data_IF_318679730437
#
_entry.id   IF_318679730437
#
_cell.length_a   1.000
_cell.length_b   1.000
_cell.length_c   1.000
_cell.angle_alpha   90.00
_cell.angle_beta   90.00
_cell.angle_gamma   90.00
#
_symmetry.space_group_name_H-M   'P 1'
#
loop_
_entity.id
_entity.type
_entity.pdbx_description
1 polymer ?
#
# COMPACT_ATOMS: atom_id res chain seq x y z
N UNK A 1 22.51 30.60 -4.07
CA UNK A 1 22.74 29.51 -4.74
C UNK A 1 22.48 28.51 -5.80
N UNK A 2 23.88 28.31 -6.02
CA UNK A 2 24.20 27.98 -7.56
C UNK A 2 23.34 26.96 -8.04
N UNK A 3 22.64 26.46 -8.97
CA UNK A 3 22.28 25.01 -9.40
C UNK A 3 23.63 24.20 -10.11
N UNK A 4 23.52 23.19 -9.67
CA UNK A 4 24.70 22.35 -10.84
C UNK A 4 24.23 22.14 -12.07
N UNK A 5 25.17 22.44 -13.01
CA UNK A 5 24.63 22.00 -14.64
C UNK A 5 24.48 20.29 -14.69
N UNK A 6 25.22 19.56 -13.63
CA UNK A 6 24.71 18.51 -13.82
C UNK A 6 22.87 18.11 -13.08
N UNK A 7 22.67 18.82 -12.27
CA UNK A 7 21.38 18.59 -11.45
C UNK A 7 20.25 19.08 -13.12
N UNK A 8 20.82 20.13 -13.94
CA UNK A 8 19.78 20.15 -15.07
C UNK A 8 20.07 19.35 -16.00
N UNK A 9 20.79 18.65 -16.41
CA UNK A 9 21.66 17.50 -16.96
C UNK A 9 20.25 16.58 -17.13
N UNK A 10 20.47 15.69 -15.53
CA UNK A 10 19.77 14.96 -14.98
C UNK A 10 18.14 15.33 -15.19
N UNK A 11 18.06 16.64 -15.00
CA UNK A 11 16.44 16.94 -14.94
C UNK A 11 15.94 16.79 -16.37
N UNK A 12 16.55 17.56 -17.25
CA UNK A 12 16.51 16.88 -18.63
C UNK A 12 16.32 15.42 -19.45
N UNK A 13 17.26 14.72 -18.65
CA UNK A 13 17.33 13.14 -19.29
C UNK A 13 15.87 12.84 -18.98
N UNK A 14 15.26 13.06 -17.69
CA UNK A 14 13.89 12.81 -16.96
C UNK A 14 12.82 13.35 -17.59
N UNK A 15 12.96 14.78 -18.18
CA UNK A 15 12.11 15.32 -18.91
C UNK A 15 11.25 16.18 -17.95
N UNK A 16 11.71 16.60 -17.16
CA UNK A 16 11.36 17.42 -15.92
C UNK A 16 11.93 18.84 -15.45
N UNK A 17 12.40 19.29 -17.00
CA UNK A 17 12.08 20.74 -17.33
C UNK A 17 11.22 21.30 -17.79
N UNK A 18 10.35 20.55 -17.89
CA UNK A 18 9.26 21.61 -18.06
C UNK A 18 7.98 21.77 -17.04
N UNK A 19 7.87 22.89 -16.69
CA UNK A 19 6.98 22.66 -15.04
C UNK A 19 5.65 22.93 -15.54
N UNK A 20 5.02 22.72 -16.80
CA UNK A 20 3.64 22.90 -16.99
C UNK A 20 3.81 21.30 -17.35
N UNK A 21 4.29 20.08 -17.18
CA UNK A 21 4.14 18.66 -17.60
C UNK A 21 3.13 18.61 -16.49
N UNK A 22 1.71 17.40 -17.46
CA UNK A 22 1.25 16.69 -16.89
C UNK A 22 1.68 15.78 -15.94
N UNK A 23 0.64 15.31 -14.93
CA UNK A 23 1.43 14.06 -14.37
C UNK A 23 1.25 12.72 -14.95
N UNK A 24 0.54 12.73 -16.26
CA UNK A 24 0.28 11.50 -17.10
C UNK A 24 1.50 11.80 -18.34
N UNK A 25 2.15 12.80 -18.70
CA UNK A 25 3.22 12.70 -19.29
C UNK A 25 4.47 12.62 -18.67
N UNK A 26 4.53 12.97 -17.17
CA UNK A 26 5.86 12.55 -16.81
C UNK A 26 5.60 11.36 -16.49
N UNK A 27 4.40 10.63 -15.88
CA UNK A 27 4.08 9.37 -15.44
C UNK A 27 4.56 8.02 -16.72
N UNK A 28 4.76 8.54 -17.98
CA UNK A 28 4.70 7.66 -19.18
C UNK A 28 6.08 7.50 -19.70
N UNK A 29 6.82 9.04 -19.37
CA UNK A 29 8.21 9.25 -19.29
C UNK A 29 9.02 7.73 -18.16
N UNK A 30 8.41 8.08 -17.41
CA UNK A 30 8.90 7.33 -16.00
C UNK A 30 8.64 5.97 -16.22
N UNK A 31 7.56 5.26 -16.94
CA UNK A 31 7.71 4.10 -17.43
C UNK A 31 8.55 3.58 -18.43
N UNK A 32 8.36 4.51 -19.59
CA UNK A 32 9.68 4.00 -20.17
C UNK A 32 11.26 4.11 -19.65
N UNK A 33 11.56 5.02 -18.60
CA UNK A 33 12.87 4.69 -18.13
C UNK A 33 12.76 3.06 -17.27
N UNK A 34 11.83 3.26 -16.51
CA UNK A 34 11.76 1.89 -15.32
C UNK A 34 11.73 0.55 -16.25
N UNK A 35 10.92 0.78 -17.84
CA UNK A 35 11.15 -0.73 -18.33
C UNK A 35 12.38 -0.55 -19.37
N UNK A 36 13.14 1.09 -19.54
CA UNK A 36 14.76 0.44 -20.15
C UNK A 36 15.18 0.12 -18.79
N UNK A 37 15.56 0.45 -17.68
CA UNK A 37 16.43 -0.36 -16.73
C UNK A 37 16.36 -1.76 -16.44
N UNK A 38 14.95 -2.10 -16.29
CA UNK A 38 14.33 -3.12 -16.08
C UNK A 38 14.63 -4.13 -17.58
N UNK A 39 14.41 -3.98 -18.77
CA UNK A 39 15.05 -5.17 -19.87
C UNK A 39 16.41 -4.58 -20.67
N UNK A 40 17.58 -3.94 -19.84
CA UNK A 40 18.64 -3.61 -20.38
C UNK A 40 19.65 -4.68 -20.02
N UNK A 41 20.28 -5.22 -21.22
CA UNK A 41 20.86 -6.40 -21.11
C UNK A 41 22.67 -5.71 -20.66
N UNK A 42 22.72 -5.82 -18.84
CA UNK A 42 23.86 -5.77 -18.77
C UNK A 42 25.24 -6.37 -18.88
N UNK A 43 26.35 -6.36 -19.17
CA UNK A 43 28.05 -7.01 -19.34
C UNK A 43 28.75 -6.34 -17.85
N UNK A 44 29.70 -7.34 -17.39
CA UNK A 44 30.63 -7.09 -16.59
C UNK A 44 31.13 -5.89 -16.45
N UNK A 45 32.02 -5.40 -17.38
CA UNK A 45 32.44 -3.98 -17.44
C UNK A 45 31.25 -3.00 -17.49
N UNK A 46 29.77 -3.25 -17.93
CA UNK A 46 28.79 -2.24 -18.00
C UNK A 46 28.09 -2.01 -16.46
N UNK A 47 28.26 -3.19 -15.44
CA UNK A 47 27.62 -3.13 -14.56
C UNK A 47 28.21 -1.88 -13.01
N UNK A 48 29.63 -1.78 -13.47
CA UNK A 48 30.10 -0.52 -12.53
C UNK A 48 29.38 0.42 -13.07
N UNK A 49 29.74 0.52 -14.88
CA UNK A 49 29.23 2.37 -15.30
C UNK A 49 28.02 2.69 -15.07
N UNK A 50 27.31 1.57 -14.84
CA UNK A 50 25.69 1.81 -14.77
C UNK A 50 25.16 2.00 -13.09
N UNK A 51 26.05 1.61 -12.31
CA UNK A 51 26.04 1.54 -10.49
C UNK A 51 26.16 3.17 -10.63
N UNK A 52 27.39 3.77 -11.01
CA UNK A 52 27.99 5.33 -10.60
C UNK A 52 27.43 5.91 -11.51
N UNK A 53 26.33 5.59 -12.49
CA UNK A 53 25.19 6.60 -13.10
C UNK A 53 24.32 6.68 -11.92
N UNK A 54 23.64 5.55 -11.71
CA UNK A 54 22.78 5.51 -10.60
C UNK A 54 22.48 6.41 -9.61
N UNK A 55 24.13 6.40 -9.39
CA UNK A 55 24.46 6.90 -8.16
C UNK A 55 24.13 8.69 -8.40
N UNK A 56 25.06 8.92 -9.27
CA UNK A 56 24.87 10.44 -9.83
C UNK A 56 23.31 10.93 -9.90
N UNK A 57 22.60 10.20 -10.79
CA UNK A 57 21.38 10.58 -11.22
C UNK A 57 20.55 10.65 -9.59
N UNK A 58 20.78 9.63 -8.56
CA UNK A 58 20.32 9.76 -7.14
C UNK A 58 20.43 10.93 -6.56
N UNK A 59 21.38 11.58 -6.42
CA UNK A 59 22.08 12.45 -6.23
C UNK A 59 21.72 13.75 -6.69
N UNK A 60 21.69 13.67 -7.82
CA UNK A 60 21.10 14.95 -8.63
C UNK A 60 19.73 15.16 -8.49
N UNK A 61 18.74 14.22 -8.48
CA UNK A 61 17.41 14.01 -8.30
C UNK A 61 17.32 14.59 -7.02
N UNK A 62 17.94 14.22 -6.22
CA UNK A 62 17.45 14.53 -4.49
C UNK A 62 17.80 15.69 -4.27
N UNK A 63 18.78 16.32 -4.95
CA UNK A 63 19.01 17.66 -4.93
C UNK A 63 18.24 18.69 -5.29
N UNK A 64 17.79 18.10 -6.70
CA UNK A 64 16.84 19.08 -7.33
C UNK A 64 15.42 19.23 -6.85
N UNK A 65 14.92 18.32 -6.01
CA UNK A 65 13.74 18.25 -4.83
C UNK A 65 13.59 19.24 -4.18
N UNK A 66 14.94 19.24 -3.11
CA UNK A 66 15.51 19.85 -1.94
C UNK A 66 15.43 21.14 -2.14
N UNK A 67 16.48 21.74 -3.19
CA UNK A 67 16.92 22.90 -3.18
C UNK A 67 16.20 23.60 -4.74
N UNK A 68 15.40 23.18 -5.75
CA UNK A 68 14.79 24.14 -6.80
C UNK A 68 13.33 23.88 -6.42
N UNK A 69 12.65 25.16 -7.14
CA UNK A 69 11.34 25.46 -7.33
C UNK A 69 10.45 24.49 -8.02
N UNK A 70 10.41 23.12 -7.58
CA UNK A 70 9.70 22.24 -8.59
C UNK A 70 7.91 22.22 -8.59
N UNK A 71 7.32 22.14 -9.62
CA UNK A 71 5.68 21.90 -9.49
C UNK A 71 5.80 20.60 -9.07
N UNK A 72 4.31 20.61 -8.21
CA UNK A 72 3.38 19.50 -7.71
C UNK A 72 3.72 18.31 -8.34
N UNK A 73 3.78 18.31 -9.97
CA UNK A 73 3.55 17.20 -10.40
C UNK A 73 5.06 17.00 -11.07
N UNK A 74 6.23 17.78 -10.72
CA UNK A 74 7.56 17.49 -10.94
C UNK A 74 8.31 16.39 -9.77
N UNK A 75 7.54 17.51 -8.56
CA UNK A 75 7.78 16.68 -6.86
C UNK A 75 7.73 15.07 -7.06
N UNK A 76 6.18 15.20 -7.25
CA UNK A 76 6.12 13.79 -7.52
C UNK A 76 6.56 12.66 -8.40
N UNK A 77 6.66 13.43 -9.49
CA UNK A 77 7.55 12.50 -11.11
C UNK A 77 9.09 12.18 -10.35
N UNK A 78 9.90 12.94 -9.65
CA UNK A 78 11.02 13.02 -8.59
C UNK A 78 11.02 12.29 -7.58
N UNK A 79 9.66 11.98 -6.84
CA UNK A 79 9.89 10.96 -6.09
C UNK A 79 9.96 9.33 -6.78
N UNK A 80 9.11 9.88 -7.88
CA UNK A 80 9.08 8.26 -8.42
C UNK A 80 10.35 7.94 -8.99
N UNK A 81 10.99 8.76 -9.70
CA UNK A 81 12.46 8.59 -10.21
C UNK A 81 13.22 8.03 -9.31
N UNK A 82 13.76 8.81 -7.92
CA UNK A 82 14.53 7.97 -6.99
C UNK A 82 13.88 6.63 -6.65
N UNK A 83 12.79 6.30 -6.69
CA UNK A 83 12.58 5.22 -6.55
C UNK A 83 12.70 3.76 -7.51
N UNK A 84 12.73 4.60 -8.84
CA UNK A 84 13.11 3.84 -9.81
C UNK A 84 14.47 3.63 -10.01
N UNK A 85 15.44 4.74 -9.50
CA UNK A 85 17.26 4.41 -9.33
C UNK A 85 17.41 3.74 -8.55
N UNK A 86 16.93 3.50 -7.49
CA UNK A 86 16.76 2.27 -6.25
C UNK A 86 16.54 1.14 -6.47
N UNK A 87 15.29 1.32 -7.01
CA UNK A 87 15.01 -0.46 -7.29
C UNK A 87 16.07 -0.69 -8.63
N UNK A 88 16.83 0.20 -9.83
CA UNK A 88 17.36 -0.18 -10.80
C UNK A 88 18.88 -1.05 -10.27
N UNK A 89 19.58 0.03 -9.25
CA UNK A 89 20.14 -0.47 -8.42
C UNK A 89 20.37 -2.22 -7.68
N UNK A 90 19.18 -2.41 -7.15
CA UNK A 90 19.01 -3.84 -6.86
C UNK A 90 18.76 -4.86 -7.91
N UNK A 91 18.04 -4.34 -9.26
CA UNK A 91 18.49 -4.87 -9.98
C UNK A 91 20.04 -5.28 -10.61
N UNK A 92 20.82 -4.50 -10.48
CA UNK A 92 22.31 -4.62 -10.95
C UNK A 92 23.08 -5.94 -10.06
N UNK A 93 22.35 -5.84 -8.89
CA UNK A 93 22.64 -7.16 -8.24
C UNK A 93 21.77 -8.01 -8.11
N UNK A 94 21.06 -8.78 -9.08
CA UNK A 94 20.28 -9.21 -9.39
C UNK A 94 18.95 -9.69 -8.41
N UNK A 95 18.62 -8.60 -8.05
CA UNK A 95 17.15 -8.18 -7.66
C UNK A 95 16.23 -7.58 -8.50
N UNK A 96 15.15 -7.92 -9.35
CA UNK A 96 14.41 -7.29 -10.41
C UNK A 96 13.29 -6.98 -9.21
N UNK A 97 12.78 -7.68 -8.53
CA UNK A 97 11.35 -7.66 -8.02
C UNK A 97 11.10 -6.29 -7.49
N UNK A 98 11.49 -5.03 -6.98
CA UNK A 98 11.03 -4.33 -6.65
C UNK A 98 10.80 -3.36 -8.00
N UNK A 99 11.57 -3.26 -8.81
CA UNK A 99 11.59 -2.45 -10.15
C UNK A 99 10.50 -3.17 -11.35
N UNK A 100 10.53 -4.31 -11.44
CA UNK A 100 8.59 -5.19 -11.64
C UNK A 100 8.27 -4.49 -10.96
N UNK A 101 7.85 -4.30 -9.42
CA UNK A 101 6.55 -3.89 -8.93
C UNK A 101 6.13 -2.25 -9.20
N UNK A 102 7.02 -1.43 -9.62
CA UNK A 102 6.91 -0.06 -9.70
C UNK A 102 6.44 -0.11 -11.17
N UNK A 103 6.37 -0.80 -12.26
CA UNK A 103 6.81 -0.85 -14.01
C UNK A 103 5.40 -1.08 -14.12
N UNK A 104 4.99 -2.31 -12.74
CA UNK A 104 3.39 -2.67 -12.58
C UNK A 104 2.38 -1.25 -12.37
N UNK A 105 2.51 -0.79 -10.92
CA UNK A 105 2.00 0.33 -10.49
C UNK A 105 1.93 1.46 -11.57
N UNK A 106 2.79 2.16 -12.10
CA UNK A 106 2.99 3.30 -12.57
C UNK A 106 1.66 2.65 -13.96
N UNK A 107 1.95 1.74 -14.74
CA UNK A 107 0.86 1.12 -15.52
C UNK A 107 -0.62 1.13 -14.99
N UNK A 108 -0.81 0.47 -14.07
CA UNK A 108 -2.20 0.48 -13.10
C UNK A 108 -2.69 2.01 -13.15
N UNK A 109 -2.12 3.03 -13.08
CA UNK A 109 -2.66 4.33 -12.82
C UNK A 109 -3.53 4.71 -13.80
N UNK A 110 -3.09 4.34 -15.25
CA UNK A 110 -3.46 4.71 -16.36
C UNK A 110 -5.25 4.11 -16.40
N UNK A 111 -5.59 2.78 -15.90
CA UNK A 111 -6.73 1.99 -15.86
C UNK A 111 -7.39 2.72 -14.84
N UNK A 112 -8.14 3.92 -14.45
CA UNK A 112 -9.00 5.09 -14.10
C UNK A 112 -9.74 4.66 -15.09
N UNK A 113 -10.65 4.00 -15.35
CA UNK A 113 -12.53 3.61 -15.69
C UNK A 113 -12.37 3.26 -14.40
N UNK A 114 -13.29 4.20 -13.21
CA UNK A 114 -14.18 4.55 -12.26
C UNK A 114 -14.42 2.85 -11.57
N UNK A 115 -13.28 1.69 -11.23
CA UNK A 115 -13.63 0.75 -10.61
C UNK A 115 -13.18 1.19 -9.02
N UNK A 116 -13.69 1.08 -8.28
CA UNK A 116 -13.13 1.19 -6.79
C UNK A 116 -12.30 0.22 -6.57
N UNK A 117 -11.23 0.92 -5.50
CA UNK A 117 -10.34 0.36 -4.57
C UNK A 117 -10.61 -0.99 -5.08
N UNK A 118 -9.57 -1.88 -5.14
CA UNK A 118 -9.43 -2.78 -5.79
C UNK A 118 -8.72 -3.47 -3.84
N UNK A 119 -8.96 -4.56 -3.48
CA UNK A 119 -8.36 -5.57 -2.54
C UNK A 119 -8.14 -6.44 -2.98
N UNK A 120 -7.60 -7.08 -3.04
CA UNK A 120 -7.02 -8.99 -2.76
C UNK A 120 -6.61 -9.80 -4.30
N UNK A 121 -5.54 -9.81 -3.81
CA UNK A 121 -4.96 -11.41 -4.63
C UNK A 121 -5.95 -12.53 -4.08
N UNK A 122 -6.29 -13.43 -5.21
CA UNK A 122 -7.06 -14.10 -5.15
C UNK A 122 -6.81 -15.27 -3.90
N UNK A 123 -7.95 -14.62 -3.07
CA UNK A 123 -8.17 -15.88 -2.10
C UNK A 123 -9.42 -16.71 -2.30
N UNK A 124 -9.64 -17.89 -2.72
CA UNK A 124 -10.73 -18.61 -3.12
C UNK A 124 -11.76 -18.26 -2.00
N UNK A 125 -13.63 -18.18 -2.48
CA UNK A 125 -14.52 -17.52 -2.07
C UNK A 125 -14.67 -18.00 -0.70
N UNK A 126 -14.00 -17.03 0.23
CA UNK A 126 -13.71 -17.53 1.46
C UNK A 126 -15.16 -17.79 2.23
N UNK A 127 -14.81 -18.65 2.76
CA UNK A 127 -16.44 -19.38 4.08
C UNK A 127 -16.82 -18.02 4.78
N UNK A 128 -18.01 -17.04 4.62
CA UNK A 128 -18.25 -15.96 5.23
C UNK A 128 -17.80 -16.02 6.78
N UNK A 129 -17.21 -14.77 7.19
CA UNK A 129 -16.68 -14.91 8.30
C UNK A 129 -17.73 -14.84 9.56
N UNK A 130 -18.16 -15.66 9.96
CA UNK A 130 -19.26 -15.52 11.13
C UNK A 130 -18.50 -14.67 12.53
N UNK A 131 -19.07 -14.08 13.29
CA UNK A 131 -18.86 -13.69 14.31
C UNK A 131 -18.64 -15.02 15.52
N UNK A 132 -19.09 -15.82 15.38
CA UNK A 132 -19.33 -17.38 16.01
C UNK A 132 -17.62 -17.55 15.79
N UNK A 133 -16.98 -18.04 14.77
CA UNK A 133 -16.00 -18.31 14.34
C UNK A 133 -14.60 -17.25 15.01
N UNK A 134 -14.88 -16.03 14.67
CA UNK A 134 -13.77 -15.10 15.62
C UNK A 134 -13.84 -15.40 16.63
N UNK A 135 -15.20 -15.55 17.49
CA UNK A 135 -14.58 -15.51 19.29
C UNK A 135 -14.38 -16.91 19.39
N UNK A 136 -14.53 -17.74 18.61
CA UNK A 136 -13.92 -18.81 18.79
C UNK A 136 -12.83 -19.15 18.86
N UNK A 137 -12.08 -18.73 17.91
CA UNK A 137 -10.01 -18.22 17.51
C UNK A 137 -10.13 -17.89 19.29
N UNK A 138 -10.87 -16.21 19.26
CA UNK A 138 -10.40 -15.62 20.58
C UNK A 138 -10.62 -16.52 21.72
N UNK A 139 -11.17 -17.19 21.91
CA UNK A 139 -11.30 -17.45 23.43
C UNK A 139 -10.35 -18.66 23.20
N UNK A 140 -10.34 -19.35 22.42
CA UNK A 140 -9.16 -20.70 22.66
C UNK A 140 -7.51 -20.02 22.70
N UNK A 141 -7.31 -18.48 21.92
CA UNK A 141 -6.31 -18.02 22.26
C UNK A 141 -5.89 -17.42 23.53
N UNK A 142 -7.17 -16.88 24.47
CA UNK A 142 -7.09 -16.42 25.87
C UNK A 142 -7.72 -17.29 26.71
N UNK A 143 -7.38 -18.88 26.51
CA UNK A 143 -8.03 -19.78 27.50
C UNK A 143 -6.81 -20.03 28.57
N UNK A 144 -5.32 -19.40 28.27
CA UNK A 144 -3.98 -20.00 29.12
C UNK A 144 -4.56 -18.32 30.53
N UNK A 145 -4.70 -17.34 29.50
CA UNK A 145 -4.49 -16.29 29.93
C UNK A 145 -5.69 -15.64 30.76
N UNK A 146 -5.93 -15.88 30.36
CA UNK A 146 -7.31 -15.01 31.57
C UNK A 146 -7.70 -15.80 32.32
N UNK A 147 -8.14 -14.74 33.90
CA UNK A 147 -8.70 -15.70 35.02
C UNK A 147 -10.37 -16.38 34.49
N UNK A 148 -10.17 -17.36 35.45
CA UNK A 148 -11.58 -18.51 34.82
C UNK A 148 -12.80 -17.64 34.77
N UNK A 149 -13.07 -16.61 36.08
CA UNK A 149 -14.26 -15.94 35.57
C UNK A 149 -14.32 -14.93 34.60
N UNK A 150 -13.07 -14.60 34.42
CA UNK A 150 -13.32 -13.64 32.97
C UNK A 150 -13.15 -14.03 31.88
N UNK A 151 -12.72 -15.62 31.30
CA UNK A 151 -12.70 -16.04 30.64
C UNK A 151 -14.65 -16.66 30.61
N UNK A 152 -14.84 -17.25 31.40
CA UNK A 152 -16.59 -17.61 31.11
C UNK A 152 -17.37 -15.98 31.21
N UNK A 153 -17.06 -14.89 31.45
CA UNK A 153 -18.15 -13.91 31.43
C UNK A 153 -17.45 -13.40 29.83
N UNK A 154 -16.75 -13.52 29.23
CA UNK A 154 -16.24 -13.37 27.98
C UNK A 154 -16.79 -14.54 27.08
N UNK A 155 -16.83 -15.68 27.14
CA UNK A 155 -17.14 -16.76 26.40
C UNK A 155 -19.06 -16.38 26.68
N UNK A 156 -19.11 -15.85 27.67
CA UNK A 156 -20.84 -15.61 27.61
C UNK A 156 -21.10 -14.42 26.59
N UNK A 157 -20.94 -13.61 27.30
CA UNK A 157 -21.07 -12.23 25.75
C UNK A 157 -20.84 -12.70 24.48
N UNK A 158 -19.68 -13.00 23.89
CA UNK A 158 -19.47 -13.41 22.47
C UNK A 158 -20.77 -14.67 22.07
N UNK A 159 -21.17 -15.48 22.91
CA UNK A 159 -21.77 -16.41 22.95
C UNK A 159 -23.51 -15.94 22.04
N UNK A 160 -23.72 -14.71 23.87
CA UNK A 160 -24.92 -13.73 22.84
C UNK A 160 -24.54 -12.94 21.80
N UNK A 161 -23.69 -12.26 21.31
CA UNK A 161 -23.43 -11.76 20.57
C UNK A 161 -23.40 -12.53 18.69
N UNK A 162 -22.76 -13.76 18.80
CA UNK A 162 -22.75 -14.67 17.72
C UNK A 162 -24.92 -15.57 18.03
N UNK A 163 -25.13 -15.17 18.74
CA UNK A 163 -26.63 -15.68 18.73
C UNK A 163 -27.18 -14.41 17.76
N UNK A 164 -27.20 -13.06 18.16
CA UNK A 164 -27.85 -12.33 17.61
C UNK A 164 -27.41 -11.87 16.07
N UNK A 165 -26.03 -12.02 15.99
CA UNK A 165 -25.40 -11.46 14.30
C UNK A 165 -25.88 -13.00 13.66
N UNK A 166 -25.76 -14.15 14.25
CA UNK A 166 -26.07 -15.13 13.18
C UNK A 166 -25.06 -15.66 11.99
N UNK A 167 -25.33 -15.60 10.85
CA UNK A 167 -24.56 -16.30 9.85
C UNK A 167 -23.95 -14.44 8.93
N UNK A 168 -24.47 -13.57 9.77
CA UNK A 168 -23.48 -12.49 9.01
C UNK A 168 -21.89 -12.46 9.59
N UNK A 169 -22.02 -12.05 7.48
CA UNK A 169 -20.31 -11.85 7.26
C UNK A 169 -19.51 -10.62 7.60
N UNK A 170 -18.69 -10.82 8.61
CA UNK A 170 -18.16 -9.93 9.31
C UNK A 170 -17.06 -8.91 8.40
N UNK A 171 -16.92 -10.08 6.70
CA UNK A 171 -16.46 -9.06 5.97
C UNK A 171 -16.80 -8.10 5.11
N UNK A 172 -18.70 -8.20 5.48
CA UNK A 172 -19.20 -7.41 4.76
C UNK A 172 -20.53 -6.52 5.39
N UNK A 173 -20.25 -6.82 6.96
CA UNK A 173 -21.02 -6.10 7.58
C UNK A 173 -20.68 -4.87 7.49
N UNK A 174 -21.89 -3.51 7.91
CA UNK A 174 -22.66 -2.82 7.97
C UNK A 174 -22.31 -1.65 9.44
N UNK A 175 -22.83 -0.54 9.06
CA UNK A 175 -22.92 0.36 10.72
C UNK A 175 -24.28 0.09 10.72
N UNK A 176 -25.18 -0.32 9.92
CA UNK A 176 -26.44 -0.71 10.50
C UNK A 176 -26.54 -1.77 10.67
N UNK A 177 -26.12 -2.78 10.45
CA UNK A 177 -25.90 -4.37 11.33
C UNK A 177 -25.45 -4.14 13.22
N UNK A 178 -24.75 -3.47 13.28
CA UNK A 178 -24.53 -3.16 14.29
C UNK A 178 -24.87 -2.14 15.46
N UNK A 179 -25.83 -1.62 14.40
CA UNK A 179 -26.96 -0.51 15.03
C UNK A 179 -28.34 -1.57 15.38
N UNK A 180 -28.53 -2.37 14.92
CA UNK A 180 -29.46 -3.48 15.16
C UNK A 180 -28.96 -4.51 16.36
N UNK A 181 -27.34 -4.98 16.13
CA UNK A 181 -27.17 -5.65 17.13
C UNK A 181 -27.63 -5.00 18.73
N UNK A 182 -27.03 -3.68 18.68
CA UNK A 182 -27.02 -2.76 19.90
C UNK A 182 -28.61 -3.32 20.46
N UNK A 183 -29.91 -2.40 19.46
CA UNK A 183 -30.99 -2.02 19.77
C UNK A 183 -31.96 -3.39 19.88
N UNK A 184 -31.41 -4.88 19.61
CA UNK A 184 -31.74 -6.76 20.34
C UNK A 184 -31.26 -6.50 21.09
N UNK A 185 -29.89 -6.43 21.83
CA UNK A 185 -29.24 -6.27 22.71
C UNK A 185 -30.32 -6.00 23.90
N UNK A 186 -30.79 -4.60 23.64
CA UNK A 186 -31.49 -3.54 24.94
C UNK A 186 -32.97 -4.41 24.75
N UNK A 187 -33.01 -5.18 24.17
CA UNK A 187 -34.43 -5.93 23.77
C UNK A 187 -35.11 -6.57 25.47
N UNK A 188 -33.72 -7.44 25.58
CA UNK A 188 -33.64 -8.10 26.02
C UNK A 188 -33.11 -7.58 27.82
N UNK A 189 -31.68 -7.22 27.70
CA UNK A 189 -30.89 -6.89 28.61
C UNK A 189 -31.18 -5.33 29.22
N UNK A 190 -30.71 -5.10 30.15
CA UNK A 190 -30.47 -3.62 31.16
C UNK A 190 -29.36 -3.05 30.28
N UNK A 191 -29.51 -1.76 30.12
CA UNK A 191 -28.39 -0.44 29.26
C UNK A 191 -26.88 -1.16 29.84
N UNK A 192 -26.92 -1.11 31.02
CA UNK A 192 -25.36 -1.46 32.06
C UNK A 192 -24.65 -2.62 31.45
N UNK A 193 -25.69 -3.86 31.48
CA UNK A 193 -24.77 -5.02 30.74
C UNK A 193 -24.81 -4.52 28.98
N UNK A 194 -25.83 -4.37 28.05
CA UNK A 194 -25.15 -4.01 27.07
C UNK A 194 -24.07 -3.03 27.38
N UNK A 195 -23.71 -2.09 28.06
CA UNK A 195 -22.25 -1.42 27.76
C UNK A 195 -21.30 -2.37 27.68
N UNK A 196 -21.44 -3.35 28.86
CA UNK A 196 -20.46 -3.98 29.18
C UNK A 196 -20.16 -5.16 28.08
N UNK A 197 -20.71 -5.11 26.98
CA UNK A 197 -21.12 -6.60 26.05
C UNK A 197 -20.53 -5.72 24.77
#
# INVERSE_FOLDING_TARGET
MTISKDILTTLKAYHFDNPEATWDALRERLIDIAESCLTMAHGDSSLVAYEMINDEHHEALREASAKMPLSINQQRAVGKALEIVEAAQERLKGRPGKLVGIVEDLKAEVCSTSVALSPSLSVLPSEPLTFKALSALYLDEHKEHAGEGTHRDVKSSCKTIAEILGDLDLKTHTREDMKNLRAKLLEDRKPLTVAKI
#
